data_IF_130642200936
#
_entry.id   IF_130642200936
#
_cell.length_a   1.000
_cell.length_b   1.000
_cell.length_c   1.000
_cell.angle_alpha   90.00
_cell.angle_beta   90.00
_cell.angle_gamma   90.00
#
_symmetry.space_group_name_H-M   'P 1'
#
loop_
_entity.id
_entity.type
_entity.pdbx_description
1 polymer ?
#
# COMPACT_ATOMS: atom_id res chain seq x y z
N UNK A 1 0.22 -6.86 28.42
CA UNK A 1 -0.43 -5.57 27.70
C UNK A 1 -0.10 -4.61 28.02
N UNK A 2 0.01 -3.85 28.80
CA UNK A 2 0.69 -2.79 28.97
C UNK A 2 2.01 -2.21 28.59
N UNK A 3 2.48 -3.78 27.84
CA UNK A 3 3.76 -3.24 27.07
C UNK A 3 3.65 -2.52 25.74
N UNK A 4 2.67 -3.83 24.92
CA UNK A 4 2.01 -3.58 24.10
C UNK A 4 1.55 -2.11 23.61
N UNK A 5 0.42 -1.53 24.71
CA UNK A 5 -0.14 -0.27 25.37
C UNK A 5 1.09 0.49 24.55
N UNK A 6 2.34 0.72 25.42
CA UNK A 6 3.12 1.56 25.71
C UNK A 6 4.15 1.74 24.07
N UNK A 7 4.18 0.87 23.05
CA UNK A 7 4.49 0.95 21.87
C UNK A 7 3.74 1.51 21.27
N UNK A 8 2.45 1.85 21.48
CA UNK A 8 1.29 2.48 20.36
C UNK A 8 1.11 3.55 20.79
N UNK A 9 1.81 4.64 22.04
CA UNK A 9 0.94 5.58 22.48
C UNK A 9 0.62 6.53 21.70
N UNK A 10 -0.15 7.37 21.71
CA UNK A 10 -0.74 8.19 21.17
C UNK A 10 -0.04 9.40 20.42
N UNK A 11 1.15 9.56 21.27
CA UNK A 11 2.54 10.67 20.45
C UNK A 11 3.40 10.05 20.10
N UNK A 12 3.61 8.65 19.72
CA UNK A 12 5.15 8.19 19.45
C UNK A 12 4.66 7.43 18.00
N UNK A 13 5.19 8.43 16.81
CA UNK A 13 5.70 8.32 15.86
C UNK A 13 5.16 6.47 14.62
N UNK A 14 4.23 7.08 14.31
CA UNK A 14 3.86 6.47 12.80
C UNK A 14 4.82 6.24 11.90
N UNK A 15 6.14 6.21 12.55
CA UNK A 15 7.59 6.58 11.21
C UNK A 15 7.65 5.17 10.80
N UNK A 16 7.12 4.07 11.42
CA UNK A 16 7.50 2.66 10.85
C UNK A 16 6.70 2.29 9.56
N UNK A 17 4.87 2.84 9.87
CA UNK A 17 4.28 2.38 8.64
C UNK A 17 4.50 3.36 7.60
N UNK A 18 4.64 4.96 7.71
CA UNK A 18 5.21 5.77 7.06
C UNK A 18 6.70 5.60 6.42
N UNK A 19 7.55 4.54 7.04
CA UNK A 19 8.73 4.06 5.82
C UNK A 19 8.14 3.25 4.79
N UNK A 20 7.25 2.06 5.61
CA UNK A 20 6.87 1.18 4.65
C UNK A 20 6.27 1.89 3.20
N UNK A 21 5.11 2.84 3.85
CA UNK A 21 4.61 3.69 2.61
C UNK A 21 5.75 4.24 1.35
N UNK A 22 6.58 5.22 2.10
CA UNK A 22 7.68 6.00 1.45
C UNK A 22 8.47 4.54 0.57
N UNK A 23 8.70 3.47 0.92
CA UNK A 23 9.36 1.95 -0.09
C UNK A 23 8.58 1.56 -0.56
N UNK A 24 6.99 2.06 -1.35
CA UNK A 24 6.22 1.57 -2.09
C UNK A 24 6.71 1.61 -3.76
N UNK A 25 7.00 3.18 -4.11
CA UNK A 25 7.80 2.95 -5.31
C UNK A 25 9.13 1.79 -5.92
N UNK A 26 10.10 1.66 -4.61
CA UNK A 26 10.91 0.10 -4.86
C UNK A 26 9.93 -1.06 -4.67
N UNK A 27 9.36 -1.44 -3.88
CA UNK A 27 8.59 -2.21 -3.99
C UNK A 27 8.22 -2.80 -5.08
N UNK A 28 7.57 -1.96 -5.99
CA UNK A 28 7.05 -2.33 -7.19
C UNK A 28 8.15 -3.05 -8.00
N UNK A 29 9.42 -2.48 -7.73
CA UNK A 29 10.35 -3.36 -8.91
C UNK A 29 10.97 -4.47 -8.28
N UNK A 30 10.60 -5.01 -7.24
CA UNK A 30 10.96 -6.00 -6.63
C UNK A 30 9.81 -7.39 -6.96
N UNK A 31 8.93 -6.67 -7.15
CA UNK A 31 7.78 -7.71 -7.88
C UNK A 31 6.68 -8.03 -6.82
N UNK A 32 5.61 -8.19 -7.56
CA UNK A 32 4.14 -7.98 -6.30
C UNK A 32 4.06 -8.89 -5.50
N UNK A 33 4.91 -10.13 -5.31
CA UNK A 33 4.95 -11.06 -3.84
C UNK A 33 5.49 -10.21 -3.21
N UNK A 34 6.19 -9.22 -3.14
CA UNK A 34 7.12 -8.49 -2.08
C UNK A 34 6.19 -7.18 -1.66
N UNK A 35 5.52 -6.91 -2.73
CA UNK A 35 4.49 -5.86 -2.71
C UNK A 35 3.08 -6.20 -1.96
N UNK A 36 2.48 -7.39 -2.11
CA UNK A 36 1.33 -7.15 -1.10
C UNK A 36 1.95 -8.24 0.31
N UNK A 37 3.12 -8.56 0.41
CA UNK A 37 3.91 -9.17 2.05
C UNK A 37 3.88 -7.97 2.51
N UNK A 38 4.36 -6.85 2.34
CA UNK A 38 4.14 -5.41 2.70
C UNK A 38 2.85 -4.66 2.78
N UNK A 39 2.13 -4.80 2.25
CA UNK A 39 0.73 -4.55 2.30
C UNK A 39 -0.02 -5.34 3.49
N UNK A 40 0.06 -6.58 3.46
CA UNK A 40 -0.66 -7.32 4.18
C UNK A 40 0.30 -6.89 5.91
N UNK A 41 1.68 -6.71 5.91
CA UNK A 41 1.96 -5.97 7.52
C UNK A 41 1.51 -5.02 7.83
N UNK A 42 1.64 -4.16 6.65
CA UNK A 42 1.13 -2.85 6.76
C UNK A 42 -0.41 -2.73 7.70
N UNK A 43 -1.68 -3.71 6.68
CA UNK A 43 -3.35 -3.85 7.23
C UNK A 43 -3.07 -4.03 8.61
N UNK A 44 -2.33 -5.56 8.92
CA UNK A 44 -2.00 -5.64 10.36
C UNK A 44 -2.17 -4.70 11.11
N UNK A 45 -0.83 -3.90 11.13
CA UNK A 45 -0.54 -3.10 12.37
C UNK A 45 -1.45 -1.43 12.21
N UNK A 46 -1.99 -1.55 10.75
CA UNK A 46 -3.37 -0.93 10.92
C UNK A 46 -4.73 -1.17 11.91
N UNK A 47 -4.96 -2.35 11.57
CA UNK A 47 -6.19 -3.24 12.19
C UNK A 47 -5.24 -3.13 13.75
N UNK A 48 -4.54 -4.09 14.19
CA UNK A 48 -3.95 -3.76 15.76
C UNK A 48 -4.03 -2.28 16.15
N UNK A 49 -3.87 -1.48 15.81
CA UNK A 49 -3.96 -0.22 16.22
C UNK A 49 -5.35 0.54 16.48
N UNK A 50 -6.38 -0.13 15.82
CA UNK A 50 -7.81 0.57 15.58
C UNK A 50 -8.44 -0.08 16.74
N UNK A 51 -8.23 -1.29 16.96
CA UNK A 51 -8.93 -1.90 17.90
C UNK A 51 -8.24 -1.67 19.23
N UNK A 52 -6.85 -1.45 19.41
CA UNK A 52 -6.71 -1.25 20.54
C UNK A 52 -6.89 -0.18 21.17
N UNK A 53 -6.29 1.03 20.23
CA UNK A 53 -7.77 2.65 20.78
C UNK A 53 -8.64 2.44 20.66
N UNK A 54 -9.58 1.67 20.24
CA UNK A 54 -10.92 1.84 20.12
C UNK A 54 -11.59 2.69 19.16
N UNK A 55 -10.86 2.73 18.11
CA UNK A 55 -10.78 3.64 16.90
C UNK A 55 -12.00 3.48 15.97
N UNK A 56 -13.07 2.66 16.01
CA UNK A 56 -13.73 2.04 15.24
C UNK A 56 -14.42 2.97 14.17
N UNK A 57 -14.87 4.30 14.44
CA UNK A 57 -15.69 5.27 13.77
C UNK A 57 -14.90 5.28 12.86
N UNK A 58 -13.55 4.98 12.50
CA UNK A 58 -12.80 5.52 11.16
C UNK A 58 -13.77 4.93 10.17
N UNK A 59 -14.44 3.20 10.50
CA UNK A 59 -15.31 2.56 9.64
C UNK A 59 -16.48 2.86 9.07
N UNK A 60 -17.27 3.93 10.01
CA UNK A 60 -18.60 4.35 9.90
C UNK A 60 -18.22 5.94 8.75
N UNK A 61 -17.11 5.30 7.82
CA UNK A 61 -16.81 6.63 7.09
C UNK A 61 -17.94 6.51 5.06
N UNK A 62 -18.16 7.12 4.58
CA UNK A 62 -19.42 7.26 3.35
C UNK A 62 -18.10 6.27 2.10
N UNK A 63 -17.14 6.79 2.20
CA UNK A 63 -16.03 5.56 1.43
C UNK A 63 -15.84 4.46 2.00
N UNK A 64 -16.10 4.31 3.14
CA UNK A 64 -15.77 2.78 3.79
C UNK A 64 -17.39 2.19 2.88
N UNK A 65 -18.36 2.50 3.27
CA UNK A 65 -19.62 2.01 2.83
C UNK A 65 -19.28 1.84 0.75
N UNK A 66 -19.00 2.64 0.46
CA UNK A 66 -19.24 2.54 -1.38
C UNK A 66 -17.75 1.29 -1.78
N UNK A 67 -16.21 1.48 -1.19
CA UNK A 67 -15.58 0.27 -0.95
C UNK A 67 -15.80 -1.41 -0.80
N UNK A 68 -16.62 -0.98 -0.08
CA UNK A 68 -17.47 -2.45 0.66
C UNK A 68 -18.43 -2.64 -0.49
N UNK A 69 -19.44 -1.82 -0.96
CA UNK A 69 -20.33 -2.49 -1.92
C UNK A 69 -19.61 -2.90 -3.27
N UNK A 70 -18.69 -2.10 -3.46
CA UNK A 70 -17.61 -1.92 -5.12
C UNK A 70 -17.53 -3.47 -4.35
N UNK A 71 -16.65 -4.14 -3.13
CA UNK A 71 -16.13 -5.08 -3.09
C UNK A 71 -17.32 -6.28 -2.82
N UNK A 72 -18.60 -6.29 -2.54
CA UNK A 72 -19.57 -6.97 -2.64
C UNK A 72 -19.96 -7.32 -3.95
N UNK A 73 -20.09 -6.32 -4.85
CA UNK A 73 -20.14 -6.64 -6.38
C UNK A 73 -19.26 -7.57 -7.06
N UNK A 74 -18.08 -6.88 -6.92
CA UNK A 74 -16.53 -8.19 -7.52
C UNK A 74 -17.75 -9.44 -6.96
N UNK A 75 -17.54 -9.59 -5.49
CA UNK A 75 -18.14 -11.50 -5.28
C UNK A 75 -18.96 -11.65 -6.13
N UNK A 76 -20.41 -10.74 -6.11
CA UNK A 76 -21.37 -11.42 -7.17
C UNK A 76 -20.72 -11.56 -8.48
N UNK A 77 -20.50 -11.30 -9.26
CA UNK A 77 -19.33 -11.39 -10.42
C UNK A 77 -19.01 -13.07 -10.51
N UNK A 78 -18.11 -13.13 -9.39
CA UNK A 78 -18.01 -14.34 -9.31
C UNK A 78 -18.87 -15.71 -9.95
N UNK A 79 -19.96 -15.32 -9.95
CA UNK A 79 -21.33 -16.42 -9.81
C UNK A 79 -21.31 -16.51 -11.18
N UNK A 80 -21.13 -15.55 -11.98
CA UNK A 80 -20.71 -15.45 -13.71
C UNK A 80 -19.33 -15.46 -14.28
N UNK A 81 -18.48 -16.09 -13.32
CA UNK A 81 -16.87 -16.18 -13.81
C UNK A 81 -17.84 -17.68 -14.69
N UNK A 82 -16.28 -17.70 -15.26
CA UNK A 82 -16.20 -19.02 -16.85
C UNK A 82 -15.41 -19.81 -15.10
N UNK A 83 -13.90 -19.63 -14.19
CA UNK A 83 -13.56 -20.21 -13.68
C UNK A 83 -13.43 -19.59 -11.88
N UNK A 84 -14.49 -19.79 -11.89
CA UNK A 84 -14.34 -19.45 -9.89
C UNK A 84 -13.60 -19.76 -9.38
N UNK A 85 -12.92 -21.10 -9.11
CA UNK A 85 -11.77 -20.81 -8.28
C UNK A 85 -10.31 -20.06 -8.45
N UNK A 86 -10.16 -20.06 -9.66
CA UNK A 86 -9.01 -18.50 -9.64
C UNK A 86 -9.41 -17.21 -9.72
N UNK A 87 -11.06 -17.11 -9.89
CA UNK A 87 -11.25 -15.91 -9.28
C UNK A 87 -11.80 -15.44 -8.10
N UNK A 88 -11.72 -16.30 -6.75
CA UNK A 88 -12.29 -16.26 -6.00
C UNK A 88 -11.06 -15.73 -4.91
N UNK A 89 -10.09 -16.49 -5.35
CA UNK A 89 -8.55 -15.80 -4.51
C UNK A 89 -8.35 -14.05 -4.83
N UNK A 90 -8.90 -14.25 -6.31
CA UNK A 90 -8.52 -12.46 -6.43
C UNK A 90 -9.84 -11.79 -6.14
N UNK A 91 -10.93 -12.25 -5.84
CA UNK A 91 -11.80 -11.23 -5.65
C UNK A 91 -11.79 -10.83 -3.66
N UNK A 92 -11.73 -12.60 -3.05
CA UNK A 92 -11.32 -12.66 -1.47
C UNK A 92 -10.20 -11.75 -1.12
N UNK A 93 -9.31 -11.60 -2.15
CA UNK A 93 -7.89 -11.05 -1.58
C UNK A 93 -8.10 -9.44 -2.03
N UNK A 94 -9.03 -8.98 -2.82
CA UNK A 94 -9.53 -7.79 -2.89
C UNK A 94 -9.43 -6.70 -1.58
N UNK A 95 -9.98 -7.35 -0.82
CA UNK A 95 -10.62 -6.69 0.64
C UNK A 95 -9.33 -5.68 1.32
N UNK A 96 -8.24 -6.58 1.11
CA UNK A 96 -6.91 -6.06 1.88
C UNK A 96 -6.29 -4.27 1.14
N UNK A 97 -6.70 -4.55 -0.20
CA UNK A 97 -6.76 -3.28 -0.75
C UNK A 97 -7.24 -2.01 -0.22
N UNK A 98 -8.38 -2.56 0.19
CA UNK A 98 -9.37 -1.30 1.19
C UNK A 98 -9.34 -0.88 2.23
N UNK A 99 -8.64 -2.13 3.08
CA UNK A 99 -8.03 -1.84 4.41
C UNK A 99 -6.88 -1.14 4.17
N UNK A 100 -5.81 -1.22 2.77
CA UNK A 100 -4.93 -0.26 2.61
C UNK A 100 -4.89 1.21 2.17
N UNK A 101 -6.48 1.31 1.84
CA UNK A 101 -6.74 2.60 1.59
C UNK A 101 -6.54 3.49 3.13
N UNK A 102 -7.46 2.67 3.97
CA UNK A 102 -7.47 3.46 4.91
C UNK A 102 -6.46 3.38 6.02
N UNK A 103 -5.63 2.71 6.01
CA UNK A 103 -4.35 2.42 6.47
C UNK A 103 -3.37 3.47 6.22
N UNK A 104 -3.45 3.66 4.94
CA UNK A 104 -2.87 4.65 4.50
C UNK A 104 -3.17 6.21 4.54
N UNK A 105 -4.40 6.79 4.95
CA UNK A 105 -5.12 7.45 5.49
C UNK A 105 -4.78 7.82 6.89
N UNK A 106 -4.77 6.72 7.38
CA UNK A 106 -4.47 6.84 8.89
C UNK A 106 -3.55 7.34 9.21
N UNK A 107 -2.45 6.28 8.44
CA UNK A 107 -1.04 6.84 9.38
C UNK A 107 -0.42 8.14 8.53
N UNK A 108 -0.89 8.63 7.37
CA UNK A 108 -0.59 9.65 6.51
C UNK A 108 -0.78 10.98 7.49
N UNK A 109 -2.32 10.83 7.82
CA UNK A 109 -2.87 11.70 8.57
C UNK A 109 -2.37 13.15 8.59
N UNK A 110 -3.86 13.88 7.04
CA UNK A 110 -3.25 15.04 6.26
C UNK A 110 -3.27 15.91 7.33
N UNK A 111 -3.04 16.07 8.22
CA UNK A 111 -3.20 17.42 8.96
C UNK A 111 -1.60 17.42 9.96
N UNK A 112 -0.90 16.04 9.31
CA UNK A 112 1.06 15.68 9.81
C UNK A 112 1.98 16.37 8.33
N UNK A 113 2.27 17.61 8.15
CA UNK A 113 2.84 18.00 6.91
C UNK A 113 4.36 17.50 7.03
N UNK A 114 4.42 16.72 7.89
CA UNK A 114 5.86 16.50 8.17
C UNK A 114 5.66 14.91 7.18
N UNK A 115 5.22 13.86 7.57
CA UNK A 115 5.08 12.73 7.22
C UNK A 115 4.85 12.92 5.54
N UNK A 116 3.97 13.38 5.08
CA UNK A 116 3.60 13.85 3.66
C UNK A 116 4.58 14.54 3.29
N UNK A 117 6.02 15.36 3.70
CA UNK A 117 6.89 16.02 3.27
C UNK A 117 8.38 14.85 3.11
N UNK A 118 8.34 13.41 3.84
CA UNK A 118 9.10 12.87 3.89
C UNK A 118 8.75 11.98 2.75
N UNK A 119 7.50 11.29 2.72
CA UNK A 119 7.17 10.50 1.73
C UNK A 119 6.76 11.02 0.40
N UNK A 120 6.67 12.49 0.14
CA UNK A 120 7.23 13.27 -1.20
C UNK A 120 8.39 12.69 -1.55
N UNK A 121 9.27 13.62 -0.62
CA UNK A 121 10.76 13.58 -0.61
C UNK A 121 11.39 12.51 -1.28
N UNK A 122 11.02 11.34 -0.63
CA UNK A 122 11.25 9.58 -0.93
C UNK A 122 10.81 9.58 -2.35
N UNK A 123 9.53 9.41 -2.79
CA UNK A 123 9.03 9.21 -3.75
C UNK A 123 9.62 10.00 -4.92
N UNK A 124 9.86 11.36 -4.82
CA UNK A 124 10.51 12.17 -5.84
C UNK A 124 11.77 11.78 -6.09
N UNK A 125 12.77 11.42 -5.09
CA UNK A 125 14.56 11.05 -5.43
C UNK A 125 14.28 9.57 -6.10
N UNK A 126 13.30 9.20 -5.86
CA UNK A 126 13.30 7.58 -6.35
C UNK A 126 12.83 7.94 -7.78
N UNK A 127 11.29 8.66 -8.04
CA UNK A 127 11.44 8.40 -9.62
C UNK A 127 11.94 9.89 -9.92
N UNK A 128 13.21 10.45 -9.89
CA UNK A 128 14.54 11.18 -10.46
C UNK A 128 14.76 9.74 -10.64
N UNK A 129 15.60 9.11 -9.84
CA UNK A 129 16.49 8.06 -10.66
C UNK A 129 16.22 6.86 -11.38
N UNK A 130 14.55 6.73 -11.54
CA UNK A 130 14.10 5.93 -12.42
C UNK A 130 14.36 6.83 -13.44
N UNK A 131 13.42 7.98 -13.82
CA UNK A 131 13.64 8.75 -14.77
C UNK A 131 15.40 8.83 -15.79
N UNK A 132 16.00 8.90 -14.72
CA UNK A 132 17.21 9.10 -14.85
C UNK A 132 17.95 7.54 -15.98
N UNK A 133 17.28 6.40 -15.35
CA UNK A 133 17.61 5.03 -15.46
C UNK A 133 17.17 4.46 -17.32
N UNK A 134 15.80 5.17 -17.37
CA UNK A 134 15.03 5.12 -18.54
C UNK A 134 15.93 6.25 -19.61
N UNK A 135 15.92 7.26 -19.47
CA UNK A 135 16.64 8.09 -20.15
C UNK A 135 18.23 7.65 -21.08
N UNK A 136 18.54 6.57 -19.76
CA UNK A 136 20.22 6.33 -20.26
C UNK A 136 19.62 5.02 -21.01
N UNK A 137 18.78 4.32 -20.57
CA UNK A 137 18.47 3.15 -21.50
C UNK A 137 18.02 3.38 -22.67
N UNK A 138 17.45 4.52 -22.90
CA UNK A 138 16.71 4.91 -24.83
C UNK A 138 18.30 5.11 -25.46
N UNK A 139 19.09 5.95 -24.50
CA UNK A 139 20.24 6.16 -25.39
C UNK A 139 21.07 5.23 -25.98
N UNK A 140 21.80 4.47 -24.68
CA UNK A 140 22.56 3.18 -25.17
C UNK A 140 21.99 2.19 -24.81
N UNK A 141 20.69 1.63 -25.07
CA UNK A 141 19.64 0.40 -25.42
C UNK A 141 20.29 -0.34 -23.99
N UNK A 142 20.65 -0.27 -23.32
CA UNK A 142 20.91 -0.82 -22.05
C UNK A 142 20.72 0.10 -20.89
N UNK A 143 19.83 -0.46 -19.95
CA UNK A 143 19.24 0.04 -18.40
C UNK A 143 21.03 0.08 -17.72
N UNK A 144 20.85 0.91 -16.76
CA UNK A 144 22.24 1.02 -15.91
C UNK A 144 23.27 0.03 -14.88
N UNK A 145 22.46 -0.95 -15.16
CA UNK A 145 22.66 -2.43 -14.33
C UNK A 145 22.96 -3.37 -15.40
N UNK A 146 22.70 -2.97 -16.79
CA UNK A 146 23.43 -3.89 -18.22
C UNK A 146 22.68 -4.79 -19.00
N UNK A 147 21.15 -4.82 -18.67
CA UNK A 147 20.04 -5.29 -19.13
C UNK A 147 19.89 -4.61 -20.46
N UNK A 148 19.69 -5.39 -21.94
CA UNK A 148 19.73 -4.90 -23.03
C UNK A 148 18.00 -5.10 -23.08
N UNK A 149 17.80 -3.37 -23.47
CA UNK A 149 16.44 -3.12 -24.24
C UNK A 149 15.75 -3.86 -25.03
N UNK A 150 14.81 -4.58 -24.83
CA UNK A 150 14.08 -5.12 -26.00
C UNK A 150 13.09 -4.70 -26.76
N UNK A 151 14.26 -3.45 -27.42
CA UNK A 151 13.68 -2.92 -28.30
C UNK A 151 13.50 -3.66 -29.64
N UNK A 152 12.15 -4.35 -30.54
CA UNK A 152 12.68 -4.31 -31.55
C UNK A 152 13.27 -3.95 -32.71
#
# INVERSE_FOLDING_TARGET
>A
MEKILKIFDENKNHYFPVFIISLFPILFFLGSGVVNFFIIVLDIIFLLEIFLKKKTYLFKNIFFYLLTIFWLILLISLLFSIDIHNSLGRSLGFIRFIVLVFAINYFINFENKKYQKIIFNFWTIIFIIISFDLIYEFVFGKNTLGFQSYMP
#
